data_IF_361903001300
#
_entry.id   IF_361903001300
#
_cell.length_a   1.000
_cell.length_b   1.000
_cell.length_c   1.000
_cell.angle_alpha   90.00
_cell.angle_beta   90.00
_cell.angle_gamma   90.00
#
_symmetry.space_group_name_H-M   'P 1'
#
loop_
_entity.id
_entity.type
_entity.pdbx_description
1 polymer ?
#
# COMPACT_ATOMS: atom_id res chain seq x y z
N UNK A 1 -20.70 0.38 -0.31
CA UNK A 1 -19.31 -0.66 0.59
C UNK A 1 -18.77 -1.77 -0.96
N UNK A 2 -17.57 -1.35 -1.97
CA UNK A 2 -17.63 -2.45 -2.84
C UNK A 2 -17.30 -3.97 -2.13
N UNK A 3 -18.28 -4.98 -2.59
CA UNK A 3 -17.87 -6.37 -2.19
C UNK A 3 -16.01 -6.69 -2.57
N UNK A 4 -15.25 -6.49 -2.03
CA UNK A 4 -13.97 -6.64 -2.15
C UNK A 4 -13.57 -8.42 -1.86
N UNK A 5 -13.47 -9.25 -3.13
CA UNK A 5 -13.12 -10.55 -2.59
C UNK A 5 -12.13 -10.70 -1.68
N UNK A 6 -11.80 -11.37 -0.77
CA UNK A 6 -10.65 -11.50 -0.40
C UNK A 6 -9.79 -12.27 -1.16
N UNK A 7 -7.91 -11.49 -0.69
CA UNK A 7 -6.95 -12.06 -1.14
C UNK A 7 -6.65 -13.09 -1.65
N UNK A 8 -6.87 -14.00 -0.45
CA UNK A 8 -6.65 -15.68 -0.39
C UNK A 8 -7.68 -16.02 -1.57
N UNK A 9 -8.66 -15.95 -1.94
CA UNK A 9 -9.64 -15.90 -3.04
C UNK A 9 -9.44 -16.11 -4.41
N UNK A 10 -9.05 -14.78 -4.50
CA UNK A 10 -8.58 -14.69 -5.70
C UNK A 10 -7.04 -15.12 -5.74
N UNK A 11 -5.93 -15.49 -5.43
CA UNK A 11 -5.11 -16.66 -5.13
C UNK A 11 -5.58 -17.76 -5.56
N UNK A 12 -5.83 -18.32 -5.08
CA UNK A 12 -6.95 -19.27 -5.56
C UNK A 12 -7.81 -19.47 -6.95
N UNK A 13 -8.65 -18.12 -6.99
CA UNK A 13 -8.70 -18.14 -8.60
C UNK A 13 -7.53 -18.36 -9.70
N UNK A 14 -6.46 -17.80 -9.53
CA UNK A 14 -5.64 -17.63 -10.01
C UNK A 14 -4.61 -18.72 -10.64
N UNK A 15 -4.77 -19.69 -9.24
CA UNK A 15 -4.04 -20.57 -9.03
C UNK A 15 -4.88 -22.11 -10.33
N UNK A 16 -6.44 -21.86 -9.74
CA UNK A 16 -7.37 -22.36 -10.61
C UNK A 16 -6.96 -22.20 -12.10
N UNK A 17 -7.11 -21.32 -12.73
CA UNK A 17 -7.09 -20.74 -14.09
C UNK A 17 -5.81 -20.95 -14.88
N UNK A 18 -4.45 -21.01 -13.79
CA UNK A 18 -3.29 -21.17 -14.33
C UNK A 18 -3.50 -22.84 -14.92
N UNK A 19 -3.70 -23.71 -13.53
CA UNK A 19 -4.35 -25.14 -13.75
C UNK A 19 -4.67 -25.42 -14.60
N UNK A 20 -6.04 -24.58 -15.04
CA UNK A 20 -6.85 -25.55 -16.36
C UNK A 20 -5.89 -24.67 -17.32
N UNK A 21 -5.20 -23.78 -17.51
CA UNK A 21 -4.88 -23.27 -19.04
C UNK A 21 -3.55 -24.63 -19.35
N UNK A 22 -2.40 -24.54 -18.43
CA UNK A 22 -1.34 -25.81 -18.15
C UNK A 22 -1.99 -26.97 -18.89
N UNK A 23 -3.22 -27.24 -18.20
CA UNK A 23 -3.68 -28.48 -18.28
C UNK A 23 -4.13 -28.62 -20.36
N UNK A 24 -4.69 -27.58 -20.35
CA UNK A 24 -5.00 -27.61 -22.17
C UNK A 24 -4.11 -27.46 -23.17
N UNK A 25 -3.03 -26.19 -22.63
CA UNK A 25 -1.58 -26.49 -23.21
C UNK A 25 -0.88 -27.66 -23.33
N UNK A 26 -1.27 -28.76 -22.45
CA UNK A 26 -0.70 -30.23 -21.68
C UNK A 26 -1.24 -31.45 -22.99
N UNK A 27 -2.46 -30.87 -22.86
CA UNK A 27 -3.45 -32.02 -23.76
C UNK A 27 -3.19 -31.83 -25.31
N UNK A 28 -3.08 -30.17 -25.73
CA UNK A 28 -3.02 -29.68 -27.30
C UNK A 28 -1.67 -30.45 -27.64
N UNK A 29 -0.64 -30.06 -26.40
CA UNK A 29 1.02 -30.67 -27.16
C UNK A 29 1.37 -32.30 -27.13
N UNK A 30 0.42 -32.95 -26.35
CA UNK A 30 0.08 -34.58 -26.35
C UNK A 30 -0.15 -34.90 -27.87
N UNK A 31 -1.55 -34.44 -28.22
CA UNK A 31 -2.46 -34.95 -28.95
C UNK A 31 -2.69 -34.49 -30.49
N UNK A 32 -2.10 -33.00 -30.27
CA UNK A 32 -2.11 -32.41 -31.84
C UNK A 32 -1.79 -33.59 -33.23
N UNK A 33 -1.40 -34.06 -33.14
CA UNK A 33 -0.88 -35.51 -34.12
C UNK A 33 -2.15 -36.25 -34.60
N UNK A 34 -3.08 -36.54 -33.40
CA UNK A 34 -4.40 -37.04 -33.81
C UNK A 34 -5.57 -36.39 -34.14
N UNK A 35 -5.43 -34.95 -33.86
CA UNK A 35 -6.50 -33.91 -34.02
C UNK A 35 -6.93 -33.87 -35.38
N UNK A 36 -8.04 -33.81 -35.69
CA UNK A 36 -8.24 -33.25 -36.97
C UNK A 36 -7.81 -31.59 -36.98
N UNK A 37 -8.27 -30.69 -38.27
CA UNK A 37 -8.03 -29.42 -38.39
C UNK A 37 -8.89 -28.49 -37.40
N UNK A 38 -10.22 -29.00 -37.37
CA UNK A 38 -11.18 -28.60 -37.27
C UNK A 38 -11.42 -29.01 -35.27
N UNK A 39 -11.04 -30.01 -34.74
CA UNK A 39 -10.80 -30.40 -33.36
C UNK A 39 -9.21 -29.26 -32.85
N UNK A 40 -8.28 -29.24 -33.45
CA UNK A 40 -7.38 -28.40 -33.16
C UNK A 40 -7.74 -26.92 -33.16
N UNK A 41 -8.86 -26.60 -34.30
CA UNK A 41 -8.66 -25.02 -34.04
C UNK A 41 -10.29 -24.84 -32.60
N UNK A 42 -10.98 -25.53 -32.70
CA UNK A 42 -11.46 -25.51 -31.30
C UNK A 42 -10.78 -25.34 -29.98
N UNK A 43 -9.95 -26.34 -29.87
CA UNK A 43 -8.71 -26.68 -28.89
C UNK A 43 -8.30 -24.98 -28.70
N UNK A 44 -7.95 -24.57 -29.48
CA UNK A 44 -7.02 -22.94 -29.69
C UNK A 44 -8.12 -22.39 -29.23
N UNK A 45 -9.31 -22.51 -29.83
CA UNK A 45 -10.30 -21.38 -29.46
C UNK A 45 -10.35 -21.49 -27.77
N UNK A 46 -10.61 -22.18 -27.25
CA UNK A 46 -10.93 -22.77 -25.66
C UNK A 46 -9.83 -22.54 -25.04
N UNK A 47 -8.42 -22.97 -25.72
CA UNK A 47 -7.08 -22.52 -24.79
C UNK A 47 -6.84 -20.86 -25.18
N UNK A 48 -7.14 -19.77 -26.03
CA UNK A 48 -7.39 -18.44 -26.09
C UNK A 48 -8.64 -18.37 -25.04
N UNK A 49 -9.49 -18.32 -24.59
CA UNK A 49 -10.66 -18.50 -23.70
C UNK A 49 -9.81 -18.65 -22.26
N UNK A 50 -8.87 -19.78 -22.20
CA UNK A 50 -8.30 -19.97 -20.98
C UNK A 50 -7.24 -18.80 -20.79
N UNK A 51 -6.34 -18.71 -21.38
CA UNK A 51 -5.71 -17.29 -21.34
C UNK A 51 -6.27 -16.19 -20.90
N UNK A 52 -7.36 -15.87 -21.73
CA UNK A 52 -8.50 -14.30 -20.83
C UNK A 52 -8.60 -14.55 -19.92
N UNK A 53 -9.13 -15.87 -19.12
CA UNK A 53 -9.18 -15.89 -17.64
C UNK A 53 -7.90 -15.92 -16.46
N UNK A 54 -6.94 -16.67 -17.14
CA UNK A 54 -5.97 -15.99 -16.24
C UNK A 54 -4.96 -14.71 -16.42
N UNK A 55 -5.23 -13.75 -17.49
CA UNK A 55 -4.99 -12.67 -17.61
C UNK A 55 -5.94 -11.86 -16.70
N UNK A 56 -7.16 -11.65 -16.60
CA UNK A 56 -8.11 -11.13 -15.98
C UNK A 56 -7.76 -11.96 -14.39
N UNK A 57 -8.25 -12.92 -13.55
CA UNK A 57 -7.57 -13.10 -12.63
C UNK A 57 -5.77 -12.97 -11.72
N UNK A 58 -5.00 -12.74 -13.09
CA UNK A 58 -3.89 -11.58 -12.55
C UNK A 58 -3.81 -10.74 -12.45
N UNK A 59 -4.28 -9.41 -13.14
CA UNK A 59 -5.24 -7.66 -13.14
C UNK A 59 -6.45 -8.09 -12.19
N UNK A 60 -6.92 -8.62 -11.32
CA UNK A 60 -8.05 -8.61 -10.58
C UNK A 60 -7.25 -9.07 -8.98
N UNK A 61 -6.41 -9.83 -8.79
CA UNK A 61 -4.96 -10.19 -8.17
C UNK A 61 -4.38 -8.73 -7.91
N UNK A 62 -3.83 -9.01 -9.01
CA UNK A 62 -2.94 -6.91 -8.69
C UNK A 62 -3.28 -5.94 -8.46
N UNK A 63 -4.86 -5.63 -8.90
CA UNK A 63 -5.36 -4.89 -8.30
C UNK A 63 -6.32 -4.73 -6.85
N UNK A 64 -6.02 -5.70 -6.30
CA UNK A 64 -6.40 -5.94 -4.95
C UNK A 64 -5.22 -5.87 -4.26
N UNK A 65 -3.81 -6.37 -4.49
CA UNK A 65 -2.54 -5.72 -3.84
C UNK A 65 -2.62 -4.28 -3.64
N UNK A 66 -2.53 -3.40 -4.60
CA UNK A 66 -2.56 -2.42 -4.77
C UNK A 66 -3.49 -1.40 -3.98
N UNK A 67 -4.55 -1.99 -3.84
CA UNK A 67 -5.65 -1.33 -2.73
C UNK A 67 -5.04 -1.50 -1.50
N UNK A 68 -4.97 -2.53 -1.07
CA UNK A 68 -4.34 -3.04 0.38
C UNK A 68 -3.24 -1.95 0.94
N UNK A 69 -2.17 -1.88 -0.24
CA UNK A 69 -0.72 -1.28 0.19
C UNK A 69 -0.91 0.31 -0.32
N UNK A 70 -2.49 0.82 -0.98
CA UNK A 70 -3.10 2.44 -0.35
C UNK A 70 -3.79 2.68 0.52
N UNK A 71 -4.28 1.97 1.16
CA UNK A 71 -4.28 1.49 2.47
C UNK A 71 -3.72 1.68 3.57
N UNK A 72 -2.46 1.22 3.94
CA UNK A 72 -1.37 0.90 4.46
C UNK A 72 -1.20 2.05 4.74
N UNK A 73 -0.56 2.64 3.43
CA UNK A 73 -0.08 3.99 3.36
C UNK A 73 -0.91 5.24 3.99
N UNK A 74 -2.34 5.10 3.49
CA UNK A 74 -2.86 6.30 4.47
C UNK A 74 -3.43 6.22 5.81
N UNK A 75 -3.07 5.20 6.17
CA UNK A 75 -3.32 4.70 7.56
C UNK A 75 -1.90 5.22 8.18
N UNK A 76 -0.99 4.93 7.61
CA UNK A 76 0.67 5.67 8.15
C UNK A 76 0.29 6.75 7.90
N UNK A 77 -0.09 7.85 7.25
CA UNK A 77 -0.25 9.28 6.85
C UNK A 77 -0.98 9.73 7.56
N UNK A 78 -2.29 9.07 8.15
CA UNK A 78 -3.20 9.58 9.35
C UNK A 78 -2.17 9.41 11.01
N UNK A 79 -1.35 8.84 10.94
CA UNK A 79 -0.92 8.36 12.11
C UNK A 79 0.27 10.02 12.72
N UNK A 80 1.25 9.91 11.06
CA UNK A 80 2.02 10.75 10.92
C UNK A 80 1.45 12.66 11.10
N UNK A 81 0.54 12.99 10.59
CA UNK A 81 -0.47 13.74 10.82
C UNK A 81 -0.65 13.87 12.19
N UNK A 82 -1.24 13.10 13.50
CA UNK A 82 -1.93 13.14 14.40
C UNK A 82 -0.74 12.92 15.37
N UNK A 83 0.58 12.54 15.18
CA UNK A 83 1.99 12.63 15.77
C UNK A 83 2.21 13.88 15.16
N UNK A 84 2.29 14.98 14.26
CA UNK A 84 2.48 16.34 13.94
C UNK A 84 1.85 17.43 14.84
N UNK A 85 0.60 16.83 15.08
CA UNK A 85 -0.76 17.71 15.84
C UNK A 85 -0.20 17.55 17.60
N UNK A 86 -0.39 16.34 18.13
CA UNK A 86 0.04 16.34 19.25
C UNK A 86 1.81 17.05 19.89
N UNK A 87 2.66 17.07 18.73
CA UNK A 87 4.21 17.69 18.68
C UNK A 87 3.68 18.98 19.12
N UNK A 88 3.00 19.64 18.08
CA UNK A 88 3.01 21.09 18.30
C UNK A 88 2.20 21.26 18.72
N UNK A 89 1.35 20.40 19.89
CA UNK A 89 0.48 20.87 20.99
C UNK A 89 1.16 21.25 22.20
N UNK A 90 2.06 20.07 22.06
CA UNK A 90 3.42 20.01 23.60
C UNK A 90 4.30 21.40 23.57
N UNK A 91 4.56 21.84 22.03
CA UNK A 91 5.64 22.50 22.03
C UNK A 91 4.71 24.18 22.50
N UNK A 92 3.50 23.99 22.22
CA UNK A 92 2.81 24.98 22.19
C UNK A 92 2.46 25.69 23.88
N UNK A 93 2.23 24.02 24.63
CA UNK A 93 2.17 24.15 26.23
C UNK A 93 3.47 24.55 26.97
N UNK A 94 4.74 24.72 25.99
CA UNK A 94 5.63 24.40 26.89
C UNK A 94 5.60 26.38 26.95
N UNK A 95 6.52 26.47 28.58
CA UNK A 95 6.39 27.95 28.69
C UNK A 95 7.23 28.35 28.17
N UNK A 96 7.25 29.47 27.34
CA UNK A 96 8.68 30.33 27.21
C UNK A 96 9.78 30.54 28.15
N UNK A 97 10.16 29.22 28.43
CA UNK A 97 11.41 29.61 29.30
C UNK A 97 12.73 30.45 28.38
N UNK A 98 12.29 31.68 28.76
CA UNK A 98 13.35 32.79 28.33
C UNK A 98 14.75 32.34 28.69
N UNK A 99 15.92 31.55 28.35
CA UNK A 99 17.14 31.50 28.82
C UNK A 99 17.51 32.66 28.68
N UNK A 100 17.29 33.65 30.25
CA UNK A 100 17.83 34.71 30.43
C UNK A 100 19.06 34.14 30.47
N UNK A 101 20.18 34.73 29.52
CA UNK A 101 21.89 34.59 29.83
C UNK A 101 21.80 35.80 31.03
N UNK A 102 21.77 35.50 32.01
CA UNK A 102 22.92 36.60 32.94
C UNK A 102 24.01 37.27 32.02
N UNK A 103 23.98 37.87 31.32
CA UNK A 103 25.54 38.96 30.64
C UNK A 103 25.50 39.96 31.72
N UNK A 104 26.30 39.90 32.81
CA UNK A 104 26.52 40.73 34.16
C UNK A 104 26.74 41.96 33.13
N UNK A 105 26.97 43.26 33.65
CA UNK A 105 26.70 44.28 34.32
C UNK A 105 25.85 45.29 34.69
N UNK A 106 25.35 45.45 36.06
CA UNK A 106 25.23 46.61 36.34
C UNK A 106 24.73 46.04 37.83
N UNK A 107 25.77 46.47 38.84
CA UNK A 107 25.22 46.24 40.22
C UNK A 107 24.35 47.53 40.75
N UNK A 108 23.33 46.97 41.31
CA UNK A 108 22.46 47.98 41.41
C UNK A 108 23.26 48.66 43.15
N UNK A 109 23.04 50.07 42.58
CA UNK A 109 23.38 51.31 43.88
C UNK A 109 21.79 51.34 44.69
N UNK A 110 22.46 51.01 46.11
CA UNK A 110 21.35 51.00 46.91
C UNK A 110 20.91 52.44 47.45
N UNK A 111 19.70 52.99 47.49
CA UNK A 111 19.10 54.94 47.57
C UNK A 111 19.51 55.20 48.96
N UNK A 112 20.78 55.16 49.46
CA UNK A 112 21.80 55.07 50.54
C UNK A 112 22.67 56.12 50.42
N UNK A 113 22.76 56.17 48.67
CA UNK A 113 24.21 56.82 48.06
C UNK A 113 23.89 57.93 47.20
N UNK A 114 22.99 58.75 47.33
CA UNK A 114 22.74 60.00 47.01
C UNK A 114 22.98 61.42 48.10
N UNK A 115 23.97 62.16 47.66
CA UNK A 115 24.12 63.61 49.06
C UNK A 115 23.05 64.20 48.20
N UNK A 116 22.82 64.40 49.59
CA UNK A 116 21.73 65.94 49.92
C UNK A 116 22.20 67.50 48.84
#
# INVERSE_FOLDING_TARGET
MADHRPIEELRTDRKTAKRLFTRMVNHIRREFVDMSADELKESFKKLTLQGSKVMEANEELQAAYNAEGAQELAEEEKADIEKTEQEYEQKSNEPAIERVENTDHSRPITLSQLPQ
#
